data_IF_944668105010
#
_entry.id   IF_944668105010
#
_cell.length_a   1.000
_cell.length_b   1.000
_cell.length_c   1.000
_cell.angle_alpha   90.00
_cell.angle_beta   90.00
_cell.angle_gamma   90.00
#
_symmetry.space_group_name_H-M   'P 1'
#
loop_
_entity.id
_entity.type
_entity.pdbx_description
1 polymer ?
#
# COMPACT_ATOMS: atom_id res chain seq x y z
N UNK A 1 5.76 15.49 -5.49
CA UNK A 1 5.27 14.99 -4.20
C UNK A 1 5.96 13.38 -4.16
N UNK A 2 6.25 13.42 -2.55
CA UNK A 2 6.23 11.56 -2.04
C UNK A 2 4.84 10.77 -1.90
N UNK A 3 5.59 9.67 -2.35
CA UNK A 3 4.70 8.42 -1.68
C UNK A 3 6.02 7.21 -1.34
N UNK A 4 5.33 6.60 -0.23
CA UNK A 4 6.43 5.09 -0.36
C UNK A 4 6.05 4.03 -0.90
N UNK A 5 6.66 3.73 -1.37
CA UNK A 5 7.09 2.28 -2.63
C UNK A 5 8.29 1.34 -2.04
N UNK A 6 7.57 -0.05 -1.82
CA UNK A 6 8.75 -1.00 -1.51
C UNK A 6 9.62 -0.98 -0.46
N UNK A 7 9.72 -0.33 0.55
CA UNK A 7 10.56 0.00 1.82
C UNK A 7 10.71 1.57 1.80
N UNK A 8 10.53 2.36 0.74
CA UNK A 8 11.33 3.74 0.95
C UNK A 8 9.67 4.99 0.50
N UNK A 9 10.47 6.18 0.67
CA UNK A 9 10.01 6.73 0.16
C UNK A 9 10.56 7.83 -0.35
N UNK A 10 9.89 7.50 -1.80
CA UNK A 10 10.15 8.48 -3.10
C UNK A 10 9.64 9.34 -3.66
N UNK A 11 10.49 10.13 -4.58
CA UNK A 11 9.54 11.21 -5.77
C UNK A 11 8.63 10.51 -6.30
N UNK A 12 7.52 10.99 -6.59
CA UNK A 12 5.77 10.36 -7.47
C UNK A 12 6.78 10.19 -8.87
N UNK A 13 7.27 11.23 -9.29
CA UNK A 13 8.24 11.27 -10.59
C UNK A 13 9.17 9.66 -10.76
N UNK A 14 9.72 9.04 -9.63
CA UNK A 14 10.64 8.20 -9.64
C UNK A 14 10.03 7.18 -9.32
N UNK A 15 9.04 7.10 -8.64
CA UNK A 15 7.99 5.98 -8.10
C UNK A 15 7.34 4.78 -9.25
N UNK A 16 7.71 3.33 -9.35
CA UNK A 16 7.69 2.84 -10.56
C UNK A 16 6.96 1.30 -10.22
N UNK A 17 5.57 1.08 -10.20
CA UNK A 17 5.10 0.19 -10.55
C UNK A 17 5.16 -0.77 -11.58
N UNK A 18 5.65 -2.31 -12.08
CA UNK A 18 5.85 -2.79 -13.00
C UNK A 18 4.47 -2.91 -13.83
N UNK A 19 4.52 -2.55 -14.92
CA UNK A 19 3.23 -3.07 -15.74
C UNK A 19 2.65 -4.22 -15.77
N UNK A 20 3.42 -5.16 -15.53
CA UNK A 20 3.25 -6.80 -15.06
C UNK A 20 2.77 -7.23 -13.48
N UNK A 21 2.65 -5.88 -12.90
CA UNK A 21 2.27 -6.04 -11.51
C UNK A 21 0.70 -7.07 -11.52
N UNK A 22 0.54 -7.53 -11.30
CA UNK A 22 -1.33 -8.33 -10.91
C UNK A 22 -2.34 -7.69 -10.41
N UNK A 23 -2.00 -6.51 -9.61
CA UNK A 23 -2.79 -5.51 -8.92
C UNK A 23 -3.11 -4.69 -10.41
N UNK A 24 -2.19 -4.63 -11.22
CA UNK A 24 -2.81 -3.47 -12.53
C UNK A 24 -3.36 -4.57 -13.74
N UNK A 25 -2.73 -5.81 -13.91
CA UNK A 25 -3.11 -6.91 -15.02
C UNK A 25 -4.27 -7.32 -14.40
N UNK A 26 -4.18 -8.05 -13.17
CA UNK A 26 -6.05 -8.83 -12.88
C UNK A 26 -6.42 -8.47 -11.54
N UNK A 27 -6.02 -7.34 -11.15
CA UNK A 27 -6.70 -6.66 -10.49
C UNK A 27 -6.29 -7.14 -8.88
N UNK A 28 -5.28 -8.14 -9.09
CA UNK A 28 -5.55 -8.55 -7.45
C UNK A 28 -4.34 -7.78 -6.34
N UNK A 29 -5.57 -7.13 -5.82
CA UNK A 29 -4.68 -6.35 -4.78
C UNK A 29 -5.91 -5.91 -3.58
N UNK A 30 -5.48 -5.49 -2.69
CA UNK A 30 -6.32 -4.41 -1.79
C UNK A 30 -5.57 -3.19 -1.65
N UNK A 31 -6.73 -2.31 -0.78
CA UNK A 31 -6.60 -0.52 -0.67
C UNK A 31 -7.43 -0.32 0.42
N UNK A 32 -6.98 0.59 1.45
CA UNK A 32 -7.19 1.69 2.26
C UNK A 32 -7.76 2.97 2.06
N UNK A 33 -8.44 3.34 2.42
CA UNK A 33 -8.65 4.74 2.57
C UNK A 33 -8.87 5.40 4.13
N UNK A 34 -7.50 6.14 4.35
CA UNK A 34 -7.44 6.15 5.54
C UNK A 34 -7.66 8.34 5.67
N UNK A 35 -8.44 8.29 6.58
CA UNK A 35 -8.64 9.98 7.09
C UNK A 35 -7.04 10.46 7.51
N UNK A 36 -6.17 11.77 7.55
CA UNK A 36 -5.24 11.90 8.13
C UNK A 36 -5.94 13.21 8.63
N UNK A 37 -5.73 13.92 9.92
CA UNK A 37 -5.76 15.05 10.65
C UNK A 37 -4.42 15.78 11.45
N UNK A 38 -4.23 16.55 11.28
CA UNK A 38 -2.93 17.30 11.86
C UNK A 38 -1.79 16.26 12.23
N UNK A 39 -1.53 15.81 10.86
CA UNK A 39 -0.34 14.91 10.63
C UNK A 39 -0.71 13.38 11.10
N UNK A 40 -1.70 13.14 11.63
CA UNK A 40 -2.16 11.75 12.24
C UNK A 40 -3.19 10.78 11.50
N UNK A 41 -3.04 9.72 10.97
CA UNK A 41 -4.04 8.72 10.42
C UNK A 41 -5.12 8.77 11.34
N UNK A 42 -5.95 8.74 11.58
CA UNK A 42 -7.51 8.12 12.41
C UNK A 42 -7.52 6.86 12.05
N UNK A 43 -7.93 5.96 13.57
CA UNK A 43 -7.98 4.58 13.94
C UNK A 43 -6.80 3.88 12.71
N UNK A 44 -5.65 3.86 12.54
CA UNK A 44 -4.87 3.15 11.97
C UNK A 44 -5.04 1.69 12.10
N UNK A 45 -5.22 1.30 13.39
CA UNK A 45 -5.17 -0.22 13.47
C UNK A 45 -6.26 -0.50 13.10
N UNK A 46 -7.13 -0.13 13.02
CA UNK A 46 -8.80 -0.57 12.54
C UNK A 46 -8.53 -0.95 10.81
N UNK A 47 -7.97 0.38 10.49
CA UNK A 47 -7.49 -0.15 8.49
C UNK A 47 -6.18 -0.77 8.74
N UNK A 48 -5.86 -1.26 9.29
CA UNK A 48 -4.34 -1.83 8.97
C UNK A 48 -4.87 -3.58 9.26
N UNK A 49 -6.12 -3.86 10.06
CA UNK A 49 -6.63 -5.27 10.41
C UNK A 49 -7.32 -5.81 10.03
N UNK A 50 -8.62 -4.54 8.45
CA UNK A 50 -9.08 -4.67 7.61
C UNK A 50 -8.50 -4.97 6.31
N UNK A 51 -7.09 -4.46 5.85
CA UNK A 51 -5.89 -4.73 4.93
C UNK A 51 -5.11 -6.06 5.02
N UNK A 52 -4.99 -6.63 6.43
CA UNK A 52 -5.06 -7.77 6.55
C UNK A 52 -6.22 -8.72 6.19
N UNK A 53 -7.17 -8.25 6.62
CA UNK A 53 -8.17 -9.56 6.78
C UNK A 53 -8.75 -10.07 5.32
N UNK A 54 -8.50 -8.45 4.03
CA UNK A 54 -8.74 -8.28 2.80
C UNK A 54 -7.60 -8.83 2.07
N UNK A 55 -6.36 -8.96 2.82
CA UNK A 55 -5.20 -9.41 1.49
C UNK A 55 -5.44 -10.83 1.95
N UNK A 56 -5.29 -11.35 3.40
CA UNK A 56 -5.98 -13.08 3.35
C UNK A 56 -7.20 -13.37 2.81
N UNK A 57 -8.22 -12.44 2.35
CA UNK A 57 -9.22 -12.81 2.11
C UNK A 57 -9.12 -13.53 0.43
N UNK A 58 -8.23 -12.79 -0.05
CA UNK A 58 -7.76 -12.74 -1.73
C UNK A 58 -6.32 -13.96 -1.70
N UNK A 59 -6.08 -14.41 -0.66
CA UNK A 59 -4.86 -15.26 -0.37
C UNK A 59 -3.86 -14.80 -0.65
N UNK A 60 -3.48 -13.72 -0.64
CA UNK A 60 -2.01 -12.94 -0.45
C UNK A 60 -1.65 -12.76 1.00
N UNK A 61 -0.25 -12.71 0.77
CA UNK A 61 0.19 -12.83 2.62
C UNK A 61 -0.21 -11.63 3.02
N UNK A 62 -0.10 -11.66 4.61
CA UNK A 62 -0.04 -10.67 5.66
C UNK A 62 0.48 -9.54 5.40
N UNK A 63 0.61 -8.35 4.89
CA UNK A 63 1.53 -7.28 4.99
C UNK A 63 1.99 -6.66 6.42
N UNK A 64 3.34 -6.61 6.30
CA UNK A 64 4.23 -5.87 7.08
C UNK A 64 3.42 -4.83 7.68
N UNK A 65 2.49 -5.34 9.08
CA UNK A 65 1.82 -3.83 9.79
C UNK A 65 3.20 -2.93 9.98
N UNK A 66 3.80 -3.22 10.80
CA UNK A 66 4.89 -2.26 11.27
C UNK A 66 6.09 -1.43 9.81
N UNK A 67 5.71 -2.03 8.74
CA UNK A 67 6.42 -0.99 7.51
C UNK A 67 5.46 -0.56 7.18
N UNK A 68 4.16 -0.96 6.78
CA UNK A 68 3.25 0.15 6.58
C UNK A 68 2.83 1.02 7.37
N UNK A 69 3.01 0.83 9.41
CA UNK A 69 2.78 2.52 10.06
C UNK A 69 4.45 2.90 10.00
N UNK A 70 5.44 2.50 9.71
CA UNK A 70 6.45 3.27 9.03
C UNK A 70 6.30 4.39 7.68
N UNK A 71 5.85 3.90 6.90
CA UNK A 71 5.09 4.55 5.02
C UNK A 71 4.14 5.33 5.75
N UNK A 72 3.14 5.24 6.10
CA UNK A 72 1.97 6.35 6.92
C UNK A 72 2.85 7.15 7.39
N UNK A 73 3.50 7.01 8.35
CA UNK A 73 3.97 8.34 9.36
C UNK A 73 5.13 8.82 8.37
N UNK A 74 6.27 8.45 7.30
CA UNK A 74 7.14 8.71 6.48
C UNK A 74 6.20 9.97 5.23
N UNK A 75 5.22 9.40 4.82
CA UNK A 75 4.24 10.03 3.57
C UNK A 75 3.51 11.26 4.71
N UNK A 76 3.18 11.50 5.25
CA UNK A 76 2.58 12.38 6.47
C UNK A 76 3.12 13.75 6.59
N UNK A 77 4.70 13.12 7.39
CA UNK A 77 5.77 14.14 7.59
C UNK A 77 6.23 14.68 6.22
N UNK A 78 6.23 14.33 5.28
CA UNK A 78 6.53 14.79 3.87
C UNK A 78 5.66 16.23 3.59
N UNK A 79 4.10 15.67 3.91
CA UNK A 79 3.64 16.72 3.46
C UNK A 79 2.44 16.63 4.57
N UNK A 80 2.85 17.72 4.98
CA UNK A 80 1.67 18.18 6.02
C UNK A 80 0.55 19.32 5.74
N UNK A 81 -0.51 17.99 6.23
CA UNK A 81 -1.74 18.92 5.81
C UNK A 81 -2.02 18.75 6.96
N UNK A 82 -3.68 20.20 7.27
CA UNK A 82 -4.42 19.80 8.68
C UNK A 82 -5.64 18.88 8.64
N UNK A 83 -5.73 18.70 7.18
CA UNK A 83 -6.99 17.49 6.80
C UNK A 83 -6.26 16.87 5.43
N UNK A 84 -6.67 15.67 5.83
CA UNK A 84 -5.95 14.92 4.26
C UNK A 84 -6.36 13.72 4.43
N UNK A 85 -6.18 12.93 3.09
CA UNK A 85 -6.29 11.42 2.82
C UNK A 85 -5.38 10.94 2.34
N UNK A 86 -4.84 9.53 3.52
CA UNK A 86 -3.98 8.61 2.88
C UNK A 86 -4.40 7.29 2.51
N UNK A 87 -3.76 7.11 0.82
CA UNK A 87 -3.90 5.76 0.28
C UNK A 87 -3.13 4.86 0.38
N UNK A 88 -3.58 3.33 0.93
CA UNK A 88 -2.54 2.12 0.95
C UNK A 88 -3.21 1.48 -0.09
N UNK A 89 -2.33 1.32 -0.70
CA UNK A 89 -2.37 0.25 -1.67
C UNK A 89 -1.70 -1.18 -1.63
N UNK A 90 -2.39 -2.24 -1.85
CA UNK A 90 -1.40 -3.94 -1.46
C UNK A 90 -1.53 -4.87 -3.12
N UNK A 91 -0.53 -5.13 -3.47
CA UNK A 91 -1.33 -5.95 -4.69
C UNK A 91 -0.59 -7.27 -4.67
N UNK A 92 -0.64 -8.30 -5.72
CA UNK A 92 0.18 -9.27 -5.60
C UNK A 92 1.37 -9.29 -6.03
N UNK A 93 2.18 -8.15 -6.63
CA UNK A 93 3.43 -7.71 -7.08
C UNK A 93 3.52 -8.22 -8.27
N UNK A 94 4.50 -8.38 -8.87
CA UNK A 94 5.15 -8.79 -10.45
C UNK A 94 4.43 -10.25 -10.67
N UNK A 95 3.92 -10.49 -12.17
CA UNK A 95 3.46 -12.22 -12.29
C UNK A 95 3.46 -12.34 -13.67
N UNK A 96 2.85 -13.59 -13.75
CA UNK A 96 2.80 -13.90 -15.54
C UNK A 96 1.67 -13.29 -16.27
N UNK A 97 1.08 -13.21 -16.86
CA UNK A 97 -0.25 -12.79 -17.64
C UNK A 97 -1.67 -13.51 -17.15
N UNK A 98 -1.16 -14.52 -17.11
CA UNK A 98 -2.38 -15.25 -16.48
C UNK A 98 -2.55 -15.52 -14.84
N UNK A 99 -4.12 -15.66 -14.39
CA UNK A 99 -4.34 -15.96 -13.29
C UNK A 99 -3.42 -16.50 -12.11
N UNK A 100 -2.63 -17.02 -12.61
CA UNK A 100 -1.17 -18.00 -11.72
C UNK A 100 -0.62 -16.40 -10.68
N UNK A 101 -0.21 -16.83 -9.22
CA UNK A 101 0.41 -15.90 -8.50
C UNK A 101 1.70 -16.35 -9.13
N UNK A 102 2.89 -15.29 -9.22
CA UNK A 102 4.01 -15.37 -9.78
C UNK A 102 5.10 -15.55 -8.22
N UNK A 103 6.46 -16.27 -8.19
CA UNK A 103 6.93 -15.84 -7.09
C UNK A 103 7.35 -14.38 -6.38
N UNK A 104 7.42 -13.27 -6.77
CA UNK A 104 8.14 -12.34 -6.27
C UNK A 104 7.12 -11.59 -5.33
N UNK A 105 7.53 -11.20 -4.63
CA UNK A 105 7.11 -10.54 -3.73
C UNK A 105 6.09 -9.52 -3.44
N UNK A 106 4.75 -9.32 -2.97
CA UNK A 106 4.21 -8.19 -3.19
C UNK A 106 4.60 -6.77 -2.99
N UNK A 107 3.45 -5.87 -3.64
CA UNK A 107 4.14 -4.28 -3.73
C UNK A 107 3.35 -3.50 -3.19
#
# INVERSE_FOLDING_TARGET
MKVWLDGALRDLESARVSALDHGLTVGDGVFETVKAAEGKPFALTRHLDRLTRSARGLGLPAPDLDEVRRACAAVLGAHPVPLGRLRITYTGGHGPLGSDRGEHPPT
#
